data_IF_290859746965
#
_entry.id   IF_290859746965
#
_cell.length_a   1.000
_cell.length_b   1.000
_cell.length_c   1.000
_cell.angle_alpha   90.00
_cell.angle_beta   90.00
_cell.angle_gamma   90.00
#
_symmetry.space_group_name_H-M   'P 1'
#
loop_
_entity.id
_entity.type
_entity.pdbx_description
1 polymer ?
#
# COMPACT_ATOMS: atom_id res chain seq x y z
N UNK A 1 12.59 27.65 14.97
CA UNK A 1 12.31 26.10 14.71
C UNK A 1 12.57 25.52 13.73
N UNK A 2 12.91 24.61 13.34
CA UNK A 2 13.13 24.12 11.73
C UNK A 2 12.12 23.03 11.19
N UNK A 3 11.76 23.65 9.95
CA UNK A 3 10.06 22.89 9.63
C UNK A 3 10.21 21.28 9.78
N UNK A 4 11.40 20.81 9.51
CA UNK A 4 11.78 19.41 9.70
C UNK A 4 11.10 18.32 11.01
N UNK A 5 11.62 19.66 12.22
CA UNK A 5 11.31 18.76 13.69
C UNK A 5 10.04 19.16 13.75
N UNK A 6 8.90 19.76 12.91
CA UNK A 6 7.89 19.99 13.24
C UNK A 6 7.38 18.82 12.34
N UNK A 7 7.23 18.16 11.40
CA UNK A 7 7.16 17.44 10.17
C UNK A 7 6.94 16.13 11.74
N UNK A 8 8.73 15.97 11.42
CA UNK A 8 9.05 14.43 12.09
C UNK A 8 8.53 14.50 13.11
N UNK A 9 7.70 15.15 14.12
CA UNK A 9 7.27 15.07 15.65
C UNK A 9 5.99 14.62 15.12
N UNK A 10 5.03 15.13 14.05
CA UNK A 10 3.53 14.51 13.47
C UNK A 10 3.42 12.84 13.42
N UNK A 11 4.72 12.74 12.38
CA UNK A 11 5.07 11.44 11.94
C UNK A 11 5.35 10.59 12.80
N UNK A 12 6.14 10.63 13.56
CA UNK A 12 6.38 9.97 14.93
C UNK A 12 5.06 9.71 16.12
N UNK A 13 4.32 10.65 16.08
CA UNK A 13 2.58 10.81 16.79
C UNK A 13 2.18 9.65 15.89
N UNK A 14 1.53 9.89 14.68
CA UNK A 14 0.91 8.81 13.77
C UNK A 14 1.36 8.10 13.85
N UNK A 15 2.83 7.55 13.72
CA UNK A 15 3.30 5.48 13.89
C UNK A 15 2.91 4.95 15.23
N UNK A 16 3.63 5.92 16.32
CA UNK A 16 3.11 5.75 17.73
C UNK A 16 1.28 5.38 18.14
N UNK A 17 0.70 6.03 17.66
CA UNK A 17 -0.88 6.08 17.70
C UNK A 17 -1.26 4.80 16.90
N UNK A 18 -0.93 4.97 15.69
CA UNK A 18 -1.57 3.74 14.30
C UNK A 18 -0.79 2.53 15.43
N UNK A 19 0.32 1.94 16.37
CA UNK A 19 0.12 0.93 16.69
C UNK A 19 -0.96 0.36 17.65
N UNK A 20 -1.23 1.68 18.49
CA UNK A 20 -2.70 1.28 19.65
C UNK A 20 -3.73 1.12 18.92
N UNK A 21 -4.38 1.64 17.82
CA UNK A 21 -4.86 2.28 16.99
C UNK A 21 -5.03 2.05 15.69
N UNK A 22 -5.08 0.79 15.02
CA UNK A 22 -4.75 0.58 13.52
C UNK A 22 -5.32 1.13 13.08
N UNK A 23 -6.78 1.91 13.49
CA UNK A 23 -8.15 1.45 12.75
C UNK A 23 -8.31 3.02 12.98
N UNK A 24 -7.66 3.87 12.79
CA UNK A 24 -7.73 5.09 12.57
C UNK A 24 -6.88 6.44 11.73
N UNK A 25 -7.11 6.87 10.42
CA UNK A 25 -6.56 7.79 9.72
C UNK A 25 -6.32 8.87 10.53
N UNK A 26 -4.91 9.51 10.99
CA UNK A 26 -4.68 10.43 11.24
C UNK A 26 -4.49 11.35 10.25
N UNK A 27 -4.65 12.78 10.38
CA UNK A 27 -4.47 13.82 9.89
C UNK A 27 -4.10 15.28 9.97
N UNK A 28 -3.19 16.23 9.89
CA UNK A 28 -3.38 17.35 10.09
C UNK A 28 -4.46 18.41 10.20
N UNK A 29 -5.02 18.75 11.67
CA UNK A 29 -6.14 19.96 10.84
C UNK A 29 -5.55 21.34 11.21
N UNK A 30 -5.60 22.79 10.46
CA UNK A 30 -4.80 23.78 10.70
C UNK A 30 -5.84 24.33 11.79
N UNK A 31 -7.12 23.81 11.57
CA UNK A 31 -8.09 24.48 12.50
C UNK A 31 -7.61 24.33 14.14
N UNK A 32 -7.35 23.68 14.46
CA UNK A 32 -6.66 22.80 15.60
C UNK A 32 -5.29 23.08 15.66
N UNK A 33 -4.49 23.00 14.68
CA UNK A 33 -2.84 22.72 14.81
C UNK A 33 -2.58 21.50 15.43
N UNK A 34 -3.09 20.58 15.45
CA UNK A 34 -2.72 19.35 15.97
C UNK A 34 -3.30 17.59 14.68
N UNK A 35 -3.25 16.24 15.17
CA UNK A 35 -3.21 15.86 14.32
C UNK A 35 -4.84 15.44 15.04
N UNK A 36 -6.15 14.99 13.97
CA UNK A 36 -7.21 14.70 13.82
C UNK A 36 -7.43 13.61 13.62
N UNK A 37 -8.82 12.77 13.72
CA UNK A 37 -8.67 11.25 13.12
C UNK A 37 -9.76 11.81 11.68
N UNK A 38 -9.74 11.29 10.77
CA UNK A 38 -10.10 11.12 9.46
C UNK A 38 -11.63 9.91 9.41
N UNK A 39 -12.52 10.14 9.30
CA UNK A 39 -13.58 9.51 9.47
C UNK A 39 -13.72 8.58 7.57
N UNK A 40 -13.39 7.66 7.81
CA UNK A 40 -14.14 6.95 6.31
C UNK A 40 -15.53 7.25 5.55
N UNK A 41 -15.28 7.53 3.87
CA UNK A 41 -17.04 7.79 3.63
C UNK A 41 -17.50 6.59 3.52
N UNK A 42 -18.49 6.73 3.95
CA UNK A 42 -20.19 5.70 3.71
C UNK A 42 -21.14 5.97 2.97
N UNK A 43 -21.86 5.08 1.85
CA UNK A 43 -22.90 5.85 1.45
C UNK A 43 -23.70 5.60 2.10
N UNK A 44 -25.08 5.97 1.25
CA UNK A 44 -26.35 6.65 2.25
C UNK A 44 -26.92 5.27 2.44
N UNK A 45 -26.57 4.20 2.16
CA UNK A 45 -27.31 2.87 2.76
C UNK A 45 -25.77 2.24 3.98
N UNK A 46 -25.05 2.79 3.97
CA UNK A 46 -24.07 2.95 5.44
C UNK A 46 -22.72 1.41 4.78
N UNK A 47 -22.83 1.86 3.37
CA UNK A 47 -21.45 0.56 2.50
C UNK A 47 -20.25 1.88 2.99
N UNK A 48 -19.15 1.11 3.27
CA UNK A 48 -17.95 1.81 2.90
C UNK A 48 -18.07 2.53 1.21
N UNK A 49 -17.47 3.53 1.62
CA UNK A 49 -16.99 3.86 -0.54
C UNK A 49 -15.84 3.06 -0.24
N UNK A 50 -15.89 2.14 -1.86
CA UNK A 50 -14.43 1.47 -2.52
C UNK A 50 -13.38 2.70 -2.53
N UNK A 51 -12.34 2.30 -2.93
CA UNK A 51 -10.91 2.90 -3.07
C UNK A 51 -11.32 3.64 -4.62
N UNK A 52 -12.23 2.59 -5.79
CA UNK A 52 -12.28 2.88 -7.09
C UNK A 52 -13.60 3.82 -6.87
N UNK A 53 -14.38 4.12 -6.12
CA UNK A 53 -15.23 5.08 -6.20
C UNK A 53 -14.92 6.46 -5.20
N UNK A 54 -13.72 6.38 -4.59
CA UNK A 54 -13.35 7.89 -3.51
C UNK A 54 -13.53 8.90 -4.20
N UNK A 55 -12.60 9.31 -5.60
CA UNK A 55 -12.54 10.22 -5.98
C UNK A 55 -14.55 10.70 -6.44
N UNK A 56 -14.73 10.10 -7.42
CA UNK A 56 -16.36 10.39 -7.83
C UNK A 56 -17.03 10.56 -6.43
N UNK A 57 -16.92 10.34 -5.10
CA UNK A 57 -17.53 10.67 -3.87
C UNK A 57 -17.08 11.97 -3.53
N UNK A 58 -15.46 12.14 -3.33
CA UNK A 58 -15.23 13.42 -2.99
C UNK A 58 -15.44 14.60 -3.85
N UNK A 59 -15.83 14.34 -5.09
CA UNK A 59 -16.53 15.38 -6.13
C UNK A 59 -17.97 15.56 -5.89
N UNK A 60 -18.61 14.39 -5.25
CA UNK A 60 -20.30 14.51 -5.15
C UNK A 60 -20.70 15.23 -3.37
N UNK A 61 -19.76 14.90 -2.63
CA UNK A 61 -19.74 15.41 -1.35
C UNK A 61 -19.02 15.92 -1.04
N UNK A 62 -19.40 16.91 0.88
CA UNK A 62 -18.74 17.81 1.51
C UNK A 62 -17.59 16.70 1.94
N UNK A 63 -17.05 16.15 1.28
CA UNK A 63 -15.79 15.18 1.71
C UNK A 63 -14.65 16.01 1.17
N UNK A 64 -13.47 15.87 2.04
CA UNK A 64 -11.82 16.12 1.90
C UNK A 64 -10.90 14.79 1.67
N UNK A 65 -9.97 14.55 1.05
CA UNK A 65 -9.22 13.81 1.63
C UNK A 65 -8.11 14.28 3.12
N UNK A 66 -7.15 13.20 3.82
CA UNK A 66 -6.91 13.30 4.54
C UNK A 66 -5.83 15.30 4.32
N UNK A 67 -5.54 15.94 5.22
CA UNK A 67 -4.92 16.92 5.02
C UNK A 67 -3.54 16.27 5.03
N UNK A 68 -2.20 17.18 4.31
CA UNK A 68 -1.15 16.81 4.50
C UNK A 68 0.09 17.74 5.68
N UNK A 69 0.69 17.08 6.54
CA UNK A 69 1.58 17.98 7.50
C UNK A 69 2.34 19.48 6.53
N UNK A 70 2.30 19.36 5.63
CA UNK A 70 2.63 20.65 5.11
C UNK A 70 2.18 21.70 5.51
N UNK A 71 0.96 21.51 5.72
CA UNK A 71 -0.42 22.84 6.53
C UNK A 71 0.36 23.38 7.40
N UNK A 72 1.00 23.06 8.76
CA UNK A 72 1.57 23.40 9.67
C UNK A 72 2.39 24.07 8.97
N UNK A 73 3.48 23.68 8.45
CA UNK A 73 4.27 24.82 7.62
C UNK A 73 3.54 26.28 7.05
N UNK A 74 2.45 26.18 6.68
CA UNK A 74 1.96 27.49 6.45
C UNK A 74 0.39 27.53 6.25
N UNK A 75 -0.19 27.56 8.02
CA UNK A 75 -1.13 27.69 8.09
C UNK A 75 -2.02 28.94 7.19
N UNK A 76 -1.42 30.01 6.91
CA UNK A 76 -2.22 30.96 6.16
C UNK A 76 -2.66 30.50 4.57
N UNK A 77 -2.07 29.10 4.31
CA UNK A 77 -2.76 28.52 2.81
C UNK A 77 -3.95 27.91 3.26
N UNK A 78 -4.62 27.36 4.61
CA UNK A 78 -5.16 26.37 5.01
C UNK A 78 -5.14 25.35 4.91
N UNK A 79 -6.07 24.38 4.89
CA UNK A 79 -6.61 22.82 4.83
C UNK A 79 -6.06 22.46 3.37
N UNK A 80 -4.76 22.09 3.14
CA UNK A 80 -4.24 21.41 1.77
C UNK A 80 -4.53 19.43 2.04
N UNK A 81 -5.06 19.40 0.91
CA UNK A 81 -5.50 17.82 1.14
C UNK A 81 -4.03 16.77 0.54
N UNK A 82 -4.25 15.56 1.58
CA UNK A 82 -2.49 15.13 0.97
C UNK A 82 -2.66 14.48 -0.08
N UNK A 83 -1.95 13.73 -0.73
CA UNK A 83 -1.54 12.79 -2.02
C UNK A 83 -2.46 11.84 -1.51
N UNK A 84 -3.60 10.99 -1.97
CA UNK A 84 -4.52 10.09 -1.77
C UNK A 84 -4.49 9.12 -2.89
N UNK A 85 -3.66 7.62 -3.01
CA UNK A 85 -3.66 6.64 -4.12
C UNK A 85 -3.73 5.25 -3.76
N UNK A 86 -4.38 5.10 -4.72
CA UNK A 86 -4.22 3.64 -4.74
C UNK A 86 -3.10 3.42 -5.58
N UNK A 87 -1.83 2.53 -4.57
CA UNK A 87 -0.97 2.44 -5.02
C UNK A 87 -0.94 1.16 -6.38
N UNK A 88 -0.36 0.73 -7.50
CA UNK A 88 -0.33 -0.17 -8.05
C UNK A 88 0.83 -0.94 -8.18
N UNK A 89 2.32 -0.15 -7.84
CA UNK A 89 3.53 -0.73 -7.87
C UNK A 89 4.49 0.60 -6.47
N UNK A 90 5.53 -0.21 -5.79
CA UNK A 90 6.41 1.23 -5.47
C UNK A 90 6.37 1.37 -3.91
N UNK A 91 7.32 2.13 -3.69
CA UNK A 91 7.67 2.93 -2.19
C UNK A 91 7.63 4.14 -2.43
N UNK A 92 7.01 5.07 -1.73
CA UNK A 92 6.21 6.28 -1.64
C UNK A 92 6.89 7.13 -0.97
N UNK A 93 6.82 8.35 -1.07
CA UNK A 93 7.63 9.33 -0.51
C UNK A 93 6.55 10.71 -0.99
N UNK A 94 5.87 11.05 -0.20
CA UNK A 94 5.38 12.61 -0.24
C UNK A 94 6.31 13.72 0.02
N UNK A 95 5.69 15.00 -0.49
CA UNK A 95 6.92 15.99 -0.18
C UNK A 95 6.48 16.56 1.39
N UNK A 96 5.76 16.37 2.10
CA UNK A 96 5.71 16.04 3.50
C UNK A 96 6.17 14.63 4.02
N UNK A 97 6.27 13.51 3.44
CA UNK A 97 6.32 12.07 3.57
C UNK A 97 5.25 11.84 4.44
N UNK A 98 4.10 12.65 4.59
CA UNK A 98 2.56 12.11 4.88
C UNK A 98 1.88 11.46 3.77
N UNK A 99 1.57 10.26 3.70
CA UNK A 99 0.81 9.74 2.73
C UNK A 99 -0.29 8.83 3.01
N UNK A 100 -1.35 8.75 2.76
CA UNK A 100 -2.68 7.73 2.97
C UNK A 100 -2.60 6.30 1.72
N UNK A 101 -2.28 5.44 1.93
CA UNK A 101 -2.64 4.49 0.86
C UNK A 101 -4.10 3.59 1.19
N UNK A 102 -5.20 4.59 0.71
CA UNK A 102 -6.40 3.40 0.44
C UNK A 102 -6.76 2.53 0.93
N UNK A 103 -6.25 1.47 0.14
CA UNK A 103 -6.72 0.30 0.17
C UNK A 103 -6.57 -0.35 1.01
N UNK A 104 -5.44 -0.16 1.58
CA UNK A 104 -4.74 -0.92 3.06
C UNK A 104 -5.82 -0.66 4.11
N UNK A 105 -6.08 0.74 4.42
CA UNK A 105 -7.37 1.02 5.39
C UNK A 105 -8.53 0.47 4.72
N UNK A 106 -9.19 0.41 3.94
CA UNK A 106 -10.59 0.11 2.97
C UNK A 106 -10.71 -1.18 3.73
N UNK A 107 -9.58 -1.84 4.03
CA UNK A 107 -10.33 -3.67 3.99
C UNK A 107 -9.57 -4.03 5.96
N UNK A 108 -9.67 -2.99 6.75
CA UNK A 108 -9.35 -2.99 8.10
C UNK A 108 -10.97 -2.97 8.98
N UNK A 109 -10.88 -3.70 9.52
CA UNK A 109 -12.18 -3.95 10.66
C UNK A 109 -11.87 -2.46 11.95
N UNK A 110 -13.25 -1.76 12.06
CA UNK A 110 -13.25 -0.96 12.88
C UNK A 110 -12.34 0.65 12.48
N UNK A 111 -12.42 0.34 11.52
CA UNK A 111 -12.26 1.70 10.67
C UNK A 111 -13.52 3.08 11.19
N UNK A 112 -13.27 3.76 11.28
CA UNK A 112 -13.99 5.23 11.67
C UNK A 112 -14.55 5.52 10.45
N UNK A 113 -16.29 5.49 10.44
CA UNK A 113 -16.88 5.68 9.51
C UNK A 113 -18.08 7.08 9.42
N UNK A 114 -18.06 7.31 8.18
CA UNK A 114 -19.14 8.94 8.71
C UNK A 114 -19.52 9.13 7.33
N UNK A 115 -20.78 9.30 7.36
CA UNK A 115 -21.73 10.01 5.82
C UNK A 115 -21.43 11.13 5.63
N UNK A 116 -21.17 11.70 5.02
CA UNK A 116 -20.99 13.11 4.61
C UNK A 116 -21.76 13.70 3.47
N UNK A 117 -22.48 14.59 3.66
CA UNK A 117 -23.53 15.42 2.84
C UNK A 117 -23.07 15.03 1.48
N UNK A 118 -23.95 15.62 0.72
CA UNK A 118 -23.86 15.94 -0.63
C UNK A 118 -23.84 17.40 -1.47
N UNK A 119 -22.40 17.81 -1.70
CA UNK A 119 -22.47 19.34 -2.12
C UNK A 119 -23.28 19.73 -2.75
N UNK A 120 -23.83 21.08 -2.29
CA UNK A 120 -24.36 21.52 -2.97
C UNK A 120 -23.92 22.38 -4.34
N UNK A 121 -24.99 22.61 -5.41
CA UNK A 121 -24.70 23.30 -6.61
C UNK A 121 -23.83 24.89 -6.18
N UNK A 122 -22.61 24.50 -6.83
CA UNK A 122 -21.96 25.75 -6.91
C UNK A 122 -20.92 26.01 -5.58
N UNK A 123 -20.71 25.04 -5.28
CA UNK A 123 -19.41 24.54 -4.09
C UNK A 123 -18.58 23.84 -5.36
N UNK A 124 -17.33 25.29 -4.56
CA UNK A 124 -16.45 24.99 -5.55
C UNK A 124 -16.03 22.92 -5.31
N UNK A 125 -15.58 22.12 -5.82
CA UNK A 125 -15.07 20.77 -5.68
C UNK A 125 -13.60 21.18 -5.15
N UNK A 126 -12.71 20.50 -4.14
CA UNK A 126 -11.04 20.83 -3.83
C UNK A 126 -10.88 20.51 -5.10
N UNK A 127 -9.27 21.25 -5.51
CA UNK A 127 -8.37 21.14 -6.16
C UNK A 127 -8.10 19.31 -6.21
N UNK A 128 -7.73 18.98 -7.72
CA UNK A 128 -6.75 17.66 -7.20
C UNK A 128 -5.73 17.76 -6.55
N UNK A 129 -4.81 16.80 -5.80
CA UNK A 129 -3.61 16.81 -5.44
C UNK A 129 -3.35 16.07 -5.96
N UNK A 130 -2.02 16.46 -6.79
CA UNK A 130 -1.15 14.79 -7.78
C UNK A 130 0.18 14.92 -6.92
N UNK A 131 0.66 13.73 -6.38
CA UNK A 131 1.92 13.41 -5.99
C UNK A 131 3.00 13.45 -7.05
N UNK A 132 3.94 14.83 -7.12
CA UNK A 132 4.93 15.15 -7.94
C UNK A 132 5.87 14.00 -7.56
N UNK A 133 6.37 12.91 -8.05
CA UNK A 133 7.89 12.09 -7.56
C UNK A 133 9.06 13.16 -7.52
N UNK A 134 10.03 13.09 -6.56
CA UNK A 134 10.70 14.14 -6.35
C UNK A 134 12.04 14.17 -7.45
N UNK A 135 11.95 12.43 -8.56
CA UNK A 135 12.93 12.85 -9.20
C UNK A 135 12.15 14.01 -10.60
N UNK A 136 11.22 13.59 -10.32
CA UNK A 136 10.69 15.04 -11.86
C UNK A 136 10.60 16.62 -11.78
N UNK A 137 10.97 17.31 -10.15
CA UNK A 137 10.88 18.68 -9.76
C UNK A 137 12.34 19.18 -10.83
N UNK A 138 13.39 18.59 -10.34
CA UNK A 138 14.66 18.78 -11.41
C UNK A 138 14.23 19.35 -13.29
N UNK A 139 13.30 18.76 -13.51
CA UNK A 139 13.18 19.19 -15.31
C UNK A 139 11.83 19.72 -15.70
N UNK A 140 11.45 20.18 -14.34
CA UNK A 140 10.27 20.84 -14.77
C UNK A 140 10.25 22.65 -14.62
N UNK A 141 11.33 23.45 -13.92
CA UNK A 141 11.83 24.47 -14.32
C UNK A 141 12.19 24.57 -15.21
N UNK A 142 11.80 25.65 -16.34
CA UNK A 142 12.47 26.31 -17.30
C UNK A 142 13.90 27.25 -15.98
N UNK A 143 14.73 27.90 -16.94
CA UNK A 143 15.56 28.43 -16.73
C UNK A 143 14.81 29.87 -16.27
N UNK A 144 13.75 30.25 -16.46
CA UNK A 144 13.19 31.67 -15.59
C UNK A 144 12.35 31.43 -15.16
N UNK A 145 12.22 30.16 -14.15
CA UNK A 145 11.16 30.13 -12.67
C UNK A 145 9.83 30.40 -12.84
N UNK A 146 8.97 29.75 -14.08
CA UNK A 146 7.73 29.94 -14.56
C UNK A 146 6.82 28.84 -14.02
N UNK A 147 5.67 28.40 -14.23
CA UNK A 147 4.58 27.68 -13.86
C UNK A 147 4.06 27.65 -15.47
N UNK A 148 4.54 26.79 -16.41
CA UNK A 148 3.67 26.86 -17.44
C UNK A 148 1.88 26.79 -17.28
N UNK A 149 0.70 27.48 -17.38
CA UNK A 149 -0.37 28.20 -17.36
C UNK A 149 -1.54 26.99 -18.30
N UNK A 150 -0.90 26.02 -18.59
CA UNK A 150 -1.97 25.01 -19.50
C UNK A 150 -1.24 23.72 -18.95
N UNK A 151 -2.11 23.17 -18.25
CA UNK A 151 -2.60 21.61 -18.12
C UNK A 151 -4.35 21.87 -18.55
N UNK A 152 -4.68 21.93 -19.31
CA UNK A 152 -5.86 22.06 -19.97
C UNK A 152 -6.55 20.41 -19.55
N UNK A 153 -7.49 20.29 -18.97
CA UNK A 153 -8.38 19.34 -18.56
C UNK A 153 -7.93 17.52 -19.19
N UNK A 154 -7.23 16.82 -19.19
CA UNK A 154 -7.16 15.38 -19.04
C UNK A 154 -8.15 14.90 -18.65
N UNK A 155 -9.03 13.92 -19.02
CA UNK A 155 -10.18 13.17 -18.32
C UNK A 155 -9.85 12.10 -17.29
N UNK A 156 -10.03 12.44 -16.04
CA UNK A 156 -10.30 11.79 -14.87
C UNK A 156 -9.94 10.17 -15.39
N UNK A 157 -8.71 10.07 -15.19
CA UNK A 157 -7.81 8.29 -15.01
C UNK A 157 -7.15 9.10 -13.62
N UNK A 158 -7.29 8.45 -12.43
CA UNK A 158 -6.11 8.06 -11.55
C UNK A 158 -5.00 7.85 -11.98
N UNK A 159 -3.66 8.81 -11.69
CA UNK A 159 -2.53 8.56 -12.39
C UNK A 159 -2.16 7.15 -11.68
N UNK A 160 -2.10 6.39 -12.55
CA UNK A 160 -1.39 4.59 -12.75
C UNK A 160 -0.19 5.24 -12.74
N UNK A 161 0.72 5.51 -11.34
CA UNK A 161 2.04 5.79 -11.25
C UNK A 161 2.35 4.78 -11.38
N UNK A 162 3.14 4.27 -12.82
CA UNK A 162 4.17 3.19 -13.17
C UNK A 162 5.69 3.93 -12.90
N UNK A 163 5.60 3.94 -11.91
CA UNK A 163 7.15 3.85 -11.30
C UNK A 163 8.06 2.50 -12.02
N UNK A 164 8.84 3.26 -12.64
CA UNK A 164 10.20 2.74 -13.14
C UNK A 164 11.06 1.20 -12.31
N UNK A 165 11.33 0.25 -13.59
CA UNK A 165 12.08 -0.80 -13.31
C UNK A 165 12.76 -1.08 -12.16
N UNK A 166 12.44 -2.26 -11.80
CA UNK A 166 12.89 -3.17 -10.68
C UNK A 166 14.43 -2.57 -10.05
N UNK A 167 14.19 -2.06 -8.75
CA UNK A 167 15.86 -1.57 -8.08
C UNK A 167 16.23 -2.80 -8.06
N UNK A 168 17.80 -2.88 -8.75
CA UNK A 168 18.71 -3.46 -9.06
C UNK A 168 19.09 -4.25 -7.41
N UNK A 169 18.58 -5.74 -7.60
CA UNK A 169 19.58 -6.92 -6.63
C UNK A 169 20.16 -6.54 -5.70
N UNK A 170 19.15 -5.58 -4.58
CA UNK A 170 19.96 -5.82 -3.18
C UNK A 170 19.39 -7.14 -2.82
N UNK A 171 20.30 -8.35 -2.31
CA UNK A 171 20.41 -9.36 -1.38
C UNK A 171 19.16 -9.32 -0.63
N UNK A 172 17.79 -10.32 -0.44
CA UNK A 172 16.85 -10.14 0.14
C UNK A 172 17.24 -10.80 1.31
N UNK A 173 17.28 -10.39 2.37
CA UNK A 173 16.92 -11.41 3.98
C UNK A 173 15.96 -12.55 3.56
N UNK A 174 16.39 -13.65 4.11
CA UNK A 174 15.10 -14.82 4.48
C UNK A 174 14.03 -14.46 5.13
N UNK A 175 14.38 -12.95 6.04
CA UNK A 175 13.17 -12.72 7.02
C UNK A 175 12.26 -11.67 5.58
N UNK A 176 13.14 -11.22 4.93
CA UNK A 176 11.90 -10.06 3.92
C UNK A 176 11.10 -11.06 3.26
N UNK A 177 12.01 -12.14 2.45
CA UNK A 177 10.76 -13.41 1.89
C UNK A 177 10.17 -14.00 2.80
N UNK A 178 9.79 -14.05 3.81
CA UNK A 178 9.14 -15.02 4.58
C UNK A 178 7.74 -13.57 4.62
N UNK A 179 8.49 -12.50 5.14
CA UNK A 179 7.20 -11.26 5.34
C UNK A 179 6.55 -10.98 3.49
N UNK A 180 7.46 -11.87 2.85
CA UNK A 180 6.54 -11.54 1.03
C UNK A 180 5.33 -12.48 0.87
N UNK A 181 5.66 -13.81 1.47
CA UNK A 181 4.61 -14.70 1.76
C UNK A 181 3.16 -14.28 2.35
N UNK A 182 3.65 -13.38 3.14
CA UNK A 182 2.41 -12.83 4.00
C UNK A 182 1.97 -10.99 3.38
N UNK A 183 2.70 -10.86 2.37
CA UNK A 183 2.53 -9.59 2.01
C UNK A 183 1.17 -9.98 1.07
N UNK A 184 0.57 -8.85 0.93
CA UNK A 184 -0.63 -8.90 0.48
C UNK A 184 -0.60 -7.96 -0.86
N UNK A 185 0.92 -7.59 -0.73
CA UNK A 185 1.28 -7.20 -2.08
C UNK A 185 1.97 -8.17 -3.04
N UNK A 186 1.91 -8.69 -4.04
CA UNK A 186 3.01 -10.16 -4.63
C UNK A 186 3.20 -10.67 -4.01
N UNK A 187 1.72 -11.71 -3.05
CA UNK A 187 2.04 -12.45 -2.09
C UNK A 187 2.73 -13.64 -3.14
N UNK A 188 3.88 -14.37 -2.52
CA UNK A 188 4.35 -15.40 -2.87
C UNK A 188 5.66 -14.79 -3.04
N UNK A 189 6.46 -16.22 -3.20
CA UNK A 189 8.09 -16.02 -3.86
C UNK A 189 8.41 -16.94 -5.05
N UNK A 190 9.43 -17.26 -5.78
CA UNK A 190 9.61 -18.07 -6.71
C UNK A 190 9.40 -19.26 -6.08
N UNK A 191 9.53 -20.36 -7.31
CA UNK A 191 9.64 -21.62 -6.55
C UNK A 191 11.05 -21.91 -6.09
N UNK A 192 11.83 -21.23 -6.79
CA UNK A 192 13.28 -21.11 -6.40
C UNK A 192 13.71 -20.87 -5.03
N UNK A 193 12.70 -20.06 -4.58
CA UNK A 193 13.14 -19.38 -3.06
C UNK A 193 12.41 -20.25 -2.37
N UNK A 194 11.26 -20.45 -2.78
CA UNK A 194 10.35 -21.51 -1.90
C UNK A 194 11.27 -23.05 -0.92
N UNK A 195 11.82 -23.59 -1.89
CA UNK A 195 12.77 -24.83 -1.94
C UNK A 195 13.73 -24.17 -1.10
N UNK A 196 14.43 -23.15 -0.74
CA UNK A 196 15.34 -22.36 0.20
C UNK A 196 14.92 -22.16 1.26
N UNK A 197 13.69 -21.53 1.76
CA UNK A 197 12.93 -21.57 2.43
C UNK A 197 12.69 -21.82 2.96
N UNK A 198 11.88 -23.44 2.75
CA UNK A 198 10.84 -24.48 3.20
C UNK A 198 11.31 -25.84 3.37
N UNK A 199 11.16 -27.03 4.05
CA UNK A 199 11.70 -28.42 4.07
C UNK A 199 10.59 -28.86 4.73
N UNK A 200 10.11 -30.28 3.96
CA UNK A 200 9.42 -31.04 4.33
C UNK A 200 10.11 -31.99 5.47
N UNK A 201 9.08 -32.19 6.19
CA UNK A 201 9.77 -33.33 6.90
C UNK A 201 9.30 -34.40 6.63
N UNK A 202 9.70 -35.93 7.07
CA UNK A 202 9.12 -37.21 6.71
C UNK A 202 8.08 -37.62 7.42
N UNK A 203 7.65 -36.52 8.54
CA UNK A 203 6.11 -36.56 8.71
C UNK A 203 5.03 -36.35 7.97
N UNK A 204 5.02 -35.43 7.26
CA UNK A 204 4.44 -34.36 6.25
C UNK A 204 4.39 -33.04 6.08
N UNK A 205 5.04 -32.87 7.44
CA UNK A 205 4.76 -31.01 8.05
C UNK A 205 6.05 -30.16 7.50
N UNK A 206 5.54 -29.26 6.31
CA UNK A 206 6.13 -28.07 5.60
C UNK A 206 6.10 -27.33 6.73
N UNK A 207 7.89 -26.43 6.76
CA UNK A 207 7.82 -25.33 8.17
C UNK A 207 9.06 -24.57 7.02
N UNK A 208 9.50 -23.76 7.73
CA UNK A 208 10.72 -23.31 7.35
C UNK A 208 11.76 -23.55 7.65
N UNK A 209 13.16 -23.35 7.32
CA UNK A 209 14.42 -24.38 7.60
C UNK A 209 15.02 -23.73 8.55
N UNK A 210 14.75 -23.20 9.04
CA UNK A 210 15.01 -22.63 10.29
C UNK A 210 14.58 -23.06 11.64
N UNK A 211 13.25 -22.92 11.19
CA UNK A 211 12.30 -24.13 12.53
C UNK A 211 12.35 -25.69 12.26
N UNK A 212 12.79 -26.18 11.82
CA UNK A 212 12.96 -27.28 10.30
C UNK A 212 14.33 -28.41 11.45
N UNK A 213 15.07 -27.58 11.92
CA UNK A 213 16.76 -27.65 12.98
C UNK A 213 16.03 -28.50 14.16
N UNK A 214 15.14 -27.48 14.78
CA UNK A 214 14.45 -27.85 15.70
C UNK A 214 13.60 -28.65 16.31
N UNK A 215 12.91 -28.94 14.77
CA UNK A 215 11.70 -29.83 14.78
C UNK A 215 12.28 -31.43 15.01
N UNK A 216 11.66 -31.75 16.38
CA UNK A 216 11.35 -33.36 16.70
C UNK A 216 10.49 -34.10 16.17
N UNK A 217 10.83 -34.81 15.13
CA UNK A 217 10.22 -35.62 14.20
C UNK A 217 9.58 -36.90 15.10
N UNK A 218 8.24 -37.10 15.27
CA UNK A 218 7.69 -38.17 16.09
C UNK A 218 7.43 -39.11 15.03
N UNK A 219 7.06 -38.75 13.96
CA UNK A 219 6.59 -39.58 12.61
C UNK A 219 8.08 -41.07 13.02
N UNK A 220 7.83 -42.28 13.08
CA UNK A 220 8.38 -43.49 12.77
C UNK A 220 8.53 -43.46 11.15
N UNK A 221 9.58 -44.23 10.68
CA UNK A 221 9.77 -43.99 9.24
C UNK A 221 9.31 -45.40 8.88
N UNK A 222 8.24 -45.52 7.81
CA UNK A 222 8.55 -46.65 7.33
C UNK A 222 9.63 -46.78 6.16
N UNK A 223 10.51 -47.89 5.80
CA UNK A 223 11.42 -47.85 4.67
C UNK A 223 10.68 -47.74 3.33
N UNK A 224 11.58 -46.99 2.92
CA UNK A 224 10.83 -46.53 1.26
C UNK A 224 12.28 -47.25 0.76
N UNK A 225 12.29 -47.98 -0.02
CA UNK A 225 13.33 -48.29 -0.98
C UNK A 225 12.61 -47.80 -2.48
N UNK A 226 12.97 -46.65 -2.91
CA UNK A 226 12.84 -45.91 -4.23
C UNK A 226 13.53 -46.41 -5.34
N UNK A 227 12.63 -47.35 -5.98
CA UNK A 227 13.44 -48.30 -7.09
C UNK A 227 13.46 -47.27 -8.16
N UNK A 228 14.36 -46.77 -8.61
CA UNK A 228 15.06 -46.43 -9.89
C UNK A 228 15.36 -47.12 -11.48
N UNK A 229 14.71 -47.95 -11.33
CA UNK A 229 14.71 -49.02 -12.79
C UNK A 229 13.87 -49.06 -13.24
N UNK A 230 12.72 -48.30 -13.40
CA UNK A 230 11.20 -47.87 -14.13
C UNK A 230 11.29 -46.25 -14.83
N UNK A 231 12.64 -46.97 -16.08
CA UNK A 231 11.81 -45.49 -17.01
C UNK A 231 10.88 -46.19 -17.99
N UNK A 232 9.95 -45.84 -17.87
CA UNK A 232 8.28 -45.89 -18.88
C UNK A 232 7.86 -44.69 -19.49
N UNK A 233 8.94 -44.11 -20.07
CA UNK A 233 8.12 -43.50 -21.26
C UNK A 233 8.01 -44.85 -22.88
N UNK A 234 7.25 -44.98 -23.30
CA UNK A 234 6.64 -45.66 -24.44
C UNK A 234 6.03 -46.64 -24.78
N UNK A 235 5.27 -46.73 -25.58
CA UNK A 235 4.05 -47.60 -25.82
C UNK A 235 2.73 -48.28 -25.14
N UNK A 236 1.16 -47.48 -25.70
CA UNK A 236 0.02 -48.42 -26.25
C UNK A 236 0.53 -48.97 -27.54
N UNK A 237 -0.44 -49.65 -28.30
CA UNK A 237 -1.15 -51.13 -28.28
C UNK A 237 -0.95 -52.18 -28.54
N UNK A 238 -2.04 -53.55 -28.07
CA UNK A 238 -2.40 -54.29 -29.32
C UNK A 238 -3.60 -55.40 -28.21
N UNK A 239 -4.71 -54.93 -28.82
CA UNK A 239 -5.76 -55.82 -28.92
C UNK A 239 -5.61 -56.92 -29.42
N UNK A 240 -5.53 -58.48 -29.25
CA UNK A 240 -5.90 -59.80 -29.57
C UNK A 240 -6.73 -60.24 -28.97
N UNK A 241 -7.90 -60.87 -29.25
CA UNK A 241 -8.94 -61.57 -28.74
C UNK A 241 -8.68 -62.38 -27.60
#
# INVERSE_FOLDING_TARGET
>A
MSLRLTHARYIDQIQVQQQLLPCIIFHFDPASGDLQAQFWPVTLEGARVTPSNFNSYRNNHNFRAPCCLCASDAPENGYTECAVYIPLEGQHQGECGYIVCIERWYSRRGLLIDQYPRRQLGHLVPPTVYHLPTRNRLAVYDAQGSIPAQFDALPCTLPSLSLDEPSNRRRETTLNQLKSLDCWRRPGILESDFVKLFAKCRCGLIMTRRVFRSHICVARPPPVVIDLTIDSDDEIPIVID
#
